data_IF_387670161569
#
_entry.id   IF_387670161569
#
_cell.length_a   1.000
_cell.length_b   1.000
_cell.length_c   1.000
_cell.angle_alpha   90.00
_cell.angle_beta   90.00
_cell.angle_gamma   90.00
#
_symmetry.space_group_name_H-M   'P 1'
#
loop_
_entity.id
_entity.type
_entity.pdbx_description
1 polymer ?
#
# COMPACT_ATOMS: atom_id res chain seq x y z
N UNK A 1 1.99 15.47 -24.31
CA UNK A 1 3.12 14.20 -24.23
C UNK A 1 3.19 13.16 -23.49
N UNK A 2 3.47 12.25 -23.61
CA UNK A 2 3.19 11.14 -22.49
C UNK A 2 3.86 11.42 -21.30
N UNK A 3 3.30 11.32 -20.53
CA UNK A 3 3.65 11.73 -18.67
C UNK A 3 5.12 10.78 -18.91
N UNK A 4 6.18 10.98 -18.84
CA UNK A 4 7.28 10.47 -18.86
C UNK A 4 8.05 9.46 -17.17
N UNK A 5 8.11 8.84 -16.75
CA UNK A 5 8.66 7.90 -15.90
C UNK A 5 10.26 8.81 -15.23
N UNK A 6 10.25 8.97 -13.91
CA UNK A 6 11.43 9.44 -14.04
C UNK A 6 11.91 8.27 -12.83
N UNK A 7 13.65 8.69 -13.21
CA UNK A 7 14.34 7.89 -12.43
C UNK A 7 14.05 8.05 -11.05
N UNK A 8 14.60 7.20 -10.07
CA UNK A 8 14.51 7.36 -8.92
C UNK A 8 15.70 8.32 -8.09
N UNK A 9 16.86 8.72 -8.74
CA UNK A 9 17.42 9.91 -8.54
C UNK A 9 16.74 10.96 -8.91
N UNK A 10 16.60 11.40 -10.07
CA UNK A 10 15.17 12.54 -10.44
C UNK A 10 14.26 12.83 -9.79
N UNK A 11 13.12 11.61 -9.51
CA UNK A 11 12.45 11.60 -8.63
C UNK A 11 12.23 12.36 -7.37
N UNK A 12 12.94 11.64 -6.77
CA UNK A 12 13.90 12.82 -5.24
C UNK A 12 14.29 13.75 -5.28
N UNK A 13 15.56 14.12 -6.08
CA UNK A 13 16.02 15.09 -6.28
C UNK A 13 14.62 16.27 -6.78
N UNK A 14 13.99 15.92 -7.70
CA UNK A 14 12.68 17.11 -8.14
C UNK A 14 11.97 17.53 -7.31
N UNK A 15 11.74 16.65 -5.69
CA UNK A 15 10.89 16.69 -4.54
C UNK A 15 11.45 17.05 -3.17
N UNK A 16 12.53 16.89 -3.41
CA UNK A 16 13.42 16.77 -1.70
C UNK A 16 13.40 18.20 -0.89
N UNK A 17 13.71 19.36 -2.18
CA UNK A 17 13.25 20.98 -1.36
C UNK A 17 12.01 21.89 -1.01
N UNK A 18 10.88 20.90 -1.44
CA UNK A 18 9.48 21.14 -1.27
C UNK A 18 9.41 20.26 -0.02
N UNK A 19 9.94 19.61 0.73
CA UNK A 19 9.67 18.46 1.87
C UNK A 19 8.61 17.58 1.59
N UNK A 20 9.00 17.01 0.87
CA UNK A 20 8.73 15.61 0.02
C UNK A 20 9.46 14.58 -0.39
N UNK A 21 9.39 13.16 0.19
CA UNK A 21 10.28 12.35 -0.40
C UNK A 21 9.76 11.37 -1.23
N UNK A 22 10.64 10.84 -1.82
CA UNK A 22 10.70 9.77 -2.86
C UNK A 22 10.52 8.51 -1.51
N UNK A 23 9.52 7.40 -1.79
CA UNK A 23 9.67 6.21 -1.09
C UNK A 23 8.94 4.89 -1.84
N UNK A 24 10.05 3.47 -2.23
CA UNK A 24 9.76 3.35 -2.99
C UNK A 24 9.51 3.68 -4.29
N UNK A 25 8.19 4.02 -4.78
CA UNK A 25 7.74 4.22 -6.50
C UNK A 25 6.43 5.54 -5.97
N UNK A 26 6.69 6.03 -5.08
CA UNK A 26 6.10 7.17 -4.55
C UNK A 26 6.42 8.22 -3.90
N UNK A 27 5.85 9.36 -4.32
CA UNK A 27 5.93 10.82 -3.35
C UNK A 27 5.15 11.26 -2.31
N UNK A 28 6.11 10.95 -1.35
CA UNK A 28 4.85 11.27 0.00
C UNK A 28 5.24 12.52 0.71
N UNK A 29 4.51 13.45 1.29
CA UNK A 29 4.67 14.46 2.65
C UNK A 29 3.66 14.29 3.39
N UNK A 30 3.67 14.93 4.75
CA UNK A 30 2.89 15.20 5.48
C UNK A 30 2.57 16.79 6.19
N UNK A 31 1.40 16.98 6.23
CA UNK A 31 1.26 18.00 6.73
C UNK A 31 0.54 18.17 7.99
N UNK A 32 1.28 19.12 9.25
CA UNK A 32 0.68 18.74 10.49
C UNK A 32 -0.30 20.15 10.19
N UNK A 33 -1.68 19.39 11.06
CA UNK A 33 -3.03 20.33 11.41
C UNK A 33 -3.36 20.33 12.87
N UNK A 34 -4.17 21.36 13.04
CA UNK A 34 -4.74 21.37 14.37
C UNK A 34 -5.59 20.70 15.01
N UNK A 35 -6.61 20.05 13.78
CA UNK A 35 -7.65 19.51 13.93
C UNK A 35 -8.22 19.02 12.48
N UNK A 36 -9.16 18.29 12.33
CA UNK A 36 -10.40 18.04 11.18
C UNK A 36 -10.16 19.06 10.47
N UNK A 37 -10.55 20.12 10.68
CA UNK A 37 -11.00 21.40 9.41
C UNK A 37 -9.91 21.94 9.33
N UNK A 38 -9.19 21.87 9.63
CA UNK A 38 -7.57 21.99 8.73
C UNK A 38 -7.37 21.14 8.18
N UNK A 39 -7.64 19.97 8.40
CA UNK A 39 -7.37 18.68 7.69
C UNK A 39 -7.97 18.48 6.33
N UNK A 40 -9.19 18.95 6.70
CA UNK A 40 -10.41 19.52 4.95
C UNK A 40 -9.51 20.32 4.43
N UNK A 41 -9.01 21.52 5.21
CA UNK A 41 -8.60 22.89 4.02
C UNK A 41 -7.62 22.00 3.63
N UNK A 42 -6.32 20.99 4.04
CA UNK A 42 -5.57 21.16 3.17
C UNK A 42 -5.64 20.02 2.08
N UNK A 43 -6.55 19.16 2.37
CA UNK A 43 -6.99 18.30 1.12
C UNK A 43 -7.85 19.33 0.31
N UNK A 44 -8.94 19.76 0.64
CA UNK A 44 -9.46 20.64 -0.43
C UNK A 44 -8.26 21.66 -1.55
N UNK A 45 -7.30 21.96 -0.85
CA UNK A 45 -6.04 22.52 -1.46
C UNK A 45 -5.05 21.83 -2.53
N UNK A 46 -4.77 20.75 -2.01
CA UNK A 46 -3.85 20.20 -2.50
C UNK A 46 -4.86 19.55 -3.86
N UNK A 47 -6.07 18.31 -3.94
CA UNK A 47 -6.67 18.03 -4.73
C UNK A 47 -6.84 19.42 -5.74
N UNK A 48 -7.44 21.01 -5.38
CA UNK A 48 -7.16 22.11 -6.08
C UNK A 48 -6.13 22.17 -7.07
N UNK A 49 -4.93 22.15 -6.80
CA UNK A 49 -3.47 22.55 -6.69
C UNK A 49 -3.39 21.19 -7.78
N UNK A 50 -3.65 20.25 -7.67
CA UNK A 50 -3.39 18.63 -8.54
C UNK A 50 -3.93 19.27 -9.51
N UNK A 51 -5.21 19.67 -9.68
CA UNK A 51 -6.18 19.97 -11.07
C UNK A 51 -7.16 18.13 -11.65
N UNK A 52 -7.63 18.44 -12.89
CA UNK A 52 -8.47 17.78 -13.33
C UNK A 52 -8.11 16.33 -13.22
N UNK A 53 -6.89 15.64 -13.21
CA UNK A 53 -6.65 14.65 -13.23
C UNK A 53 -6.00 14.05 -11.64
N UNK A 54 -6.23 15.50 -10.61
CA UNK A 54 -5.60 15.04 -9.50
C UNK A 54 -6.27 12.85 -8.72
N UNK A 55 -7.43 12.62 -9.22
CA UNK A 55 -7.70 11.18 -9.48
C UNK A 55 -7.00 9.97 -9.65
N UNK A 56 -5.73 10.47 -10.95
CA UNK A 56 -5.02 9.55 -11.42
C UNK A 56 -3.58 9.82 -10.89
N UNK A 57 -3.49 10.60 -9.48
CA UNK A 57 -2.12 10.82 -8.90
C UNK A 57 -2.12 10.76 -7.92
N UNK A 58 -2.81 11.69 -6.86
CA UNK A 58 -3.45 12.34 -5.42
C UNK A 58 -3.74 11.16 -4.48
N UNK A 59 -3.20 10.85 -3.50
CA UNK A 59 -4.04 10.46 -2.73
C UNK A 59 -3.80 11.07 -1.04
N UNK A 60 -5.28 11.25 -0.39
CA UNK A 60 -5.00 12.25 0.38
C UNK A 60 -5.78 10.87 1.55
N UNK A 61 -4.94 10.80 3.02
CA UNK A 61 -5.16 10.15 4.10
C UNK A 61 -5.43 11.54 4.94
N UNK A 62 -6.69 11.66 5.52
CA UNK A 62 -6.88 12.79 6.63
C UNK A 62 -6.79 12.15 8.19
N UNK A 63 -5.86 12.74 8.71
CA UNK A 63 -5.83 12.52 10.66
C UNK A 63 -6.59 13.63 11.23
N UNK A 64 -6.52 13.73 12.72
CA UNK A 64 -7.06 14.23 13.08
C UNK A 64 -5.99 15.63 13.24
N UNK A 65 -4.64 15.18 13.34
CA UNK A 65 -3.35 16.13 13.45
C UNK A 65 -2.11 15.96 12.11
N UNK A 66 -2.58 15.57 11.39
CA UNK A 66 -2.28 15.26 10.03
C UNK A 66 -3.02 14.77 8.65
N UNK A 67 -2.21 15.52 7.90
CA UNK A 67 -2.52 15.06 6.21
C UNK A 67 -1.36 14.66 5.75
N UNK A 68 -1.47 13.06 5.50
CA UNK A 68 -0.48 12.35 4.32
C UNK A 68 -0.49 12.83 3.21
N UNK A 69 -0.27 13.37 1.89
CA UNK A 69 -0.43 13.46 0.24
C UNK A 69 0.84 12.28 -0.04
N UNK A 70 -0.04 11.81 -1.10
CA UNK A 70 0.83 10.79 -1.74
C UNK A 70 1.05 10.84 -3.01
N UNK A 71 1.68 11.17 -4.44
CA UNK A 71 1.69 10.91 -5.49
C UNK A 71 2.34 9.64 -6.41
N UNK A 72 1.92 9.30 -7.34
CA UNK A 72 1.91 8.27 -8.17
C UNK A 72 1.07 8.22 -9.04
N UNK A 73 1.16 8.12 -10.41
CA UNK A 73 0.57 7.93 -11.57
C UNK A 73 0.12 6.33 -11.36
N UNK A 74 -1.11 6.30 -11.10
CA UNK A 74 -2.39 5.62 -11.16
C UNK A 74 -2.00 4.19 -12.49
N UNK A 75 -2.06 2.63 -11.74
CA UNK A 75 -1.58 1.36 -12.38
C UNK A 75 -0.34 1.54 -13.11
N UNK A 76 0.83 2.36 -12.99
CA UNK A 76 2.42 2.06 -13.33
C UNK A 76 3.14 2.02 -12.28
N UNK A 77 2.64 2.32 -11.05
CA UNK A 77 3.91 1.64 -10.45
C UNK A 77 5.21 2.80 -10.28
N UNK A 78 5.03 3.70 -10.49
CA UNK A 78 6.47 4.69 -10.75
C UNK A 78 5.73 6.48 -10.72
N UNK A 79 6.50 6.64 -10.28
CA UNK A 79 6.74 8.55 -10.43
C UNK A 79 6.80 9.25 -11.60
N UNK A 80 6.29 9.70 -12.36
CA UNK A 80 6.46 10.71 -13.30
C UNK A 80 6.91 11.89 -13.43
N UNK A 81 7.08 12.57 -14.24
CA UNK A 81 7.33 14.25 -14.53
C UNK A 81 5.69 14.65 -13.89
N UNK A 82 4.44 14.45 -14.37
CA UNK A 82 3.76 14.82 -13.62
C UNK A 82 3.34 14.82 -12.42
N UNK A 83 4.19 13.50 -11.65
CA UNK A 83 3.41 13.71 -10.12
C UNK A 83 4.27 14.68 -9.61
N UNK A 84 5.49 14.77 -9.82
CA UNK A 84 6.52 15.88 -9.48
C UNK A 84 6.52 17.51 -9.71
N UNK A 85 5.47 17.39 -10.86
CA UNK A 85 4.79 19.02 -11.34
C UNK A 85 3.67 19.14 -10.05
N UNK A 86 3.15 18.39 -10.25
CA UNK A 86 1.75 18.46 -9.09
C UNK A 86 2.25 18.46 -7.20
N UNK A 87 3.32 17.86 -7.04
CA UNK A 87 3.78 18.17 -5.50
C UNK A 87 4.82 19.54 -5.40
N UNK A 88 4.60 19.76 -6.63
CA UNK A 88 5.54 21.67 -6.69
C UNK A 88 4.25 22.59 -6.33
N UNK A 89 3.01 22.28 -7.37
CA UNK A 89 1.71 23.03 -7.03
C UNK A 89 0.87 22.93 -5.92
N UNK A 90 1.10 21.57 -5.55
CA UNK A 90 0.42 21.24 -3.73
C UNK A 90 0.92 22.04 -2.71
N UNK A 91 2.73 22.03 -2.81
CA UNK A 91 3.44 22.73 -1.99
C UNK A 91 3.17 24.12 -1.80
N UNK A 92 3.23 24.97 -3.25
CA UNK A 92 2.95 26.79 -3.31
C UNK A 92 1.62 26.82 -2.87
N UNK A 93 0.26 25.80 -3.15
CA UNK A 93 -0.77 26.43 -2.57
C UNK A 93 -1.14 26.27 -1.24
N UNK A 94 -0.36 24.71 -0.73
CA UNK A 94 -0.24 25.08 0.87
C UNK A 94 0.36 26.19 1.44
N UNK A 95 1.65 26.63 1.33
CA UNK A 95 2.64 27.74 1.53
C UNK A 95 1.73 28.92 1.33
N UNK A 96 0.61 29.37 0.48
CA UNK A 96 0.07 30.80 0.56
C UNK A 96 -0.86 30.53 1.66
N UNK A 97 -1.29 29.49 1.45
CA UNK A 97 -2.49 29.02 2.86
C UNK A 97 -2.26 29.00 4.16
N UNK A 98 -0.42 28.90 4.30
CA UNK A 98 -0.07 29.09 5.59
C UNK A 98 0.17 28.02 5.90
N UNK A 99 0.53 26.82 5.46
CA UNK A 99 0.82 24.93 6.06
C UNK A 99 1.95 25.12 5.48
N UNK A 100 2.33 23.96 5.78
CA UNK A 100 3.71 23.60 5.23
C UNK A 100 4.39 22.19 5.40
N UNK A 101 4.74 21.47 3.98
CA UNK A 101 4.65 20.40 3.35
C UNK A 101 6.08 19.65 4.34
N UNK A 102 6.50 18.24 4.59
CA UNK A 102 7.28 18.14 5.10
C UNK A 102 7.45 18.60 7.13
N UNK A 103 6.03 18.79 7.20
CA UNK A 103 6.22 19.24 8.79
C UNK A 103 4.80 18.64 8.97
N UNK A 104 5.59 17.77 9.59
CA UNK A 104 4.77 16.67 10.43
C UNK A 104 5.72 16.90 11.94
N UNK A 105 4.61 17.30 13.16
CA UNK A 105 4.75 16.88 13.93
C UNK A 105 4.76 15.75 14.78
N UNK A 106 5.45 15.27 15.63
CA UNK A 106 6.04 13.72 16.27
C UNK A 106 4.97 12.83 15.92
N UNK A 107 5.02 11.33 15.51
CA UNK A 107 6.55 10.44 16.17
C UNK A 107 7.15 9.78 15.64
N UNK A 108 6.88 9.86 13.72
CA UNK A 108 7.53 9.90 12.93
C UNK A 108 7.95 10.07 11.75
N UNK A 109 9.63 9.89 11.43
CA UNK A 109 9.33 10.19 9.73
C UNK A 109 8.49 9.37 8.78
N UNK A 110 8.06 9.97 7.62
CA UNK A 110 6.96 9.38 6.24
C UNK A 110 8.09 8.09 6.36
N UNK A 111 6.80 7.26 6.35
CA UNK A 111 7.79 5.74 5.35
C UNK A 111 6.56 4.76 5.02
N UNK A 112 6.93 3.72 4.52
CA UNK A 112 6.13 2.70 3.63
C UNK A 112 6.54 1.09 4.58
N UNK A 113 5.65 0.34 4.36
CA UNK A 113 6.17 -0.55 4.66
C UNK A 113 6.00 -1.98 3.77
N UNK A 114 6.58 -2.85 3.14
CA UNK A 114 6.77 -4.21 2.41
C UNK A 114 6.88 -5.16 3.30
N UNK A 115 5.60 -5.93 3.04
CA UNK A 115 5.87 -7.67 3.20
C UNK A 115 6.50 -8.65 2.08
N UNK A 116 8.02 -9.02 2.53
CA UNK A 116 8.39 -10.48 1.81
C UNK A 116 8.03 -11.68 1.61
N UNK A 117 7.85 -12.48 1.16
CA UNK A 117 7.68 -13.73 1.36
C UNK A 117 8.66 -14.17 0.87
N UNK A 118 9.69 -15.31 0.81
CA UNK A 118 10.81 -15.95 0.69
C UNK A 118 10.01 -17.21 0.16
N UNK A 119 10.58 -17.38 -1.37
CA UNK A 119 9.76 -18.33 -2.07
C UNK A 119 11.20 -19.20 -3.07
N UNK A 120 11.01 -20.17 -2.98
CA UNK A 120 11.26 -20.60 -4.33
C UNK A 120 10.95 -20.80 -5.61
N UNK A 121 9.52 -20.32 -5.62
CA UNK A 121 8.79 -20.04 -6.99
C UNK A 121 7.65 -19.12 -6.57
N UNK A 122 8.19 -17.91 -6.77
CA UNK A 122 7.07 -16.83 -6.87
C UNK A 122 5.58 -17.05 -7.50
N UNK A 123 5.73 -17.48 -8.74
CA UNK A 123 4.49 -18.12 -9.82
C UNK A 123 3.51 -18.93 -9.35
N UNK A 124 4.21 -19.97 -8.61
CA UNK A 124 3.22 -20.93 -7.16
C UNK A 124 2.36 -20.33 -6.27
N UNK A 125 3.11 -19.43 -5.67
CA UNK A 125 2.26 -18.99 -3.75
C UNK A 125 1.13 -17.72 -4.99
N UNK A 126 1.96 -16.79 -5.61
CA UNK A 126 1.27 -14.99 -5.87
C UNK A 126 -0.37 -15.54 -5.97
N UNK A 127 -0.85 -16.65 -6.69
CA UNK A 127 -2.16 -16.59 -6.87
C UNK A 127 -3.05 -16.91 -5.58
N UNK A 128 -2.85 -17.69 -4.85
CA UNK A 128 -2.93 -17.43 -3.19
C UNK A 128 -2.96 -16.55 -2.40
N UNK A 129 -1.64 -15.28 -2.30
CA UNK A 129 -1.94 -14.42 -1.47
C UNK A 129 -2.57 -13.49 -2.51
N UNK A 130 -2.47 -13.06 -3.48
CA UNK A 130 -3.42 -12.14 -4.01
C UNK A 130 -4.45 -12.52 -4.21
N UNK A 131 -5.35 -13.56 -4.04
CA UNK A 131 -6.67 -14.40 -3.80
C UNK A 131 -7.25 -14.00 -1.83
N UNK A 132 -6.16 -14.38 -1.41
CA UNK A 132 -6.57 -14.42 0.08
C UNK A 132 -6.25 -13.05 0.91
N UNK A 133 -5.54 -11.70 0.38
CA UNK A 133 -5.38 -10.90 1.04
C UNK A 133 -6.67 -10.04 -0.21
N UNK A 134 -7.02 -10.15 -1.21
CA UNK A 134 -7.89 -9.35 -2.20
C UNK A 134 -7.25 -8.62 -2.79
N UNK A 135 -5.64 -8.33 -3.24
CA UNK A 135 -5.30 -7.71 -3.50
C UNK A 135 -4.60 -7.53 -5.17
N UNK A 136 -4.52 -6.87 -5.79
CA UNK A 136 -3.76 -7.01 -7.22
C UNK A 136 -2.45 -6.63 -7.20
N UNK A 137 -2.21 -7.07 -9.18
CA UNK A 137 -0.84 -6.94 -9.26
C UNK A 137 -0.18 -5.37 -9.21
N UNK A 138 0.65 -5.68 -8.50
CA UNK A 138 1.32 -3.87 -8.68
C UNK A 138 1.90 -2.97 -9.84
N UNK A 139 0.97 -2.12 -10.30
CA UNK A 139 1.39 -1.17 -11.43
C UNK A 139 0.97 -2.25 -12.82
N UNK A 140 -0.04 -3.41 -12.45
CA UNK A 140 -0.99 -4.06 -13.02
C UNK A 140 0.28 -5.16 -14.29
N UNK A 141 1.52 -5.41 -13.37
CA UNK A 141 2.59 -6.18 -13.76
C UNK A 141 2.37 -7.49 -12.84
N UNK A 142 2.13 -9.13 -14.16
CA UNK A 142 2.25 -9.84 -13.63
C UNK A 142 3.67 -10.55 -13.58
N UNK A 143 5.00 -9.86 -14.02
CA UNK A 143 6.21 -10.08 -13.53
C UNK A 143 6.01 -10.86 -12.22
N UNK A 144 6.92 -11.78 -11.93
CA UNK A 144 7.19 -12.72 -10.74
C UNK A 144 7.98 -11.69 -9.72
N UNK A 145 8.81 -10.77 -10.05
CA UNK A 145 9.36 -9.54 -9.59
C UNK A 145 8.55 -8.70 -8.69
N UNK A 146 7.50 -8.35 -9.24
CA UNK A 146 6.46 -7.44 -8.91
C UNK A 146 6.10 -7.43 -7.96
N UNK A 147 5.04 -6.85 -6.67
CA UNK A 147 4.40 -6.62 -5.79
C UNK A 147 3.23 -7.11 -6.01
N UNK A 148 2.36 -7.30 -4.84
CA UNK A 148 0.80 -7.46 -4.85
C UNK A 148 0.54 -6.20 -4.10
N UNK A 149 -0.60 -5.03 -4.64
CA UNK A 149 -1.29 -4.44 -3.63
C UNK A 149 -2.20 -4.30 -3.67
N UNK A 150 -2.56 -3.92 -2.03
CA UNK A 150 -4.11 -2.99 -1.90
C UNK A 150 -4.97 -2.36 -3.06
N UNK A 151 -5.59 -2.57 -3.44
CA UNK A 151 -6.41 -1.94 -4.59
C UNK A 151 -6.82 -0.74 -3.75
N UNK A 152 -7.09 -0.38 -2.17
CA UNK A 152 -7.68 0.83 -1.79
C UNK A 152 -6.33 1.44 -1.09
N UNK A 153 -5.19 0.96 -1.20
CA UNK A 153 -3.63 1.38 -0.38
C UNK A 153 -3.48 2.07 0.87
N UNK A 154 -4.39 0.89 1.22
CA UNK A 154 -4.56 1.05 2.93
C UNK A 154 -3.55 0.20 3.59
N UNK A 155 -3.57 -1.09 3.22
CA UNK A 155 -2.60 -2.74 3.63
C UNK A 155 -1.32 -2.08 2.36
N UNK A 156 -0.14 -2.85 3.54
CA UNK A 156 1.27 -2.76 2.67
C UNK A 156 1.53 -3.24 1.48
N UNK A 157 2.34 -3.86 0.66
CA UNK A 157 2.36 -4.30 -0.40
C UNK A 157 2.88 -5.60 0.07
N UNK A 158 2.62 -6.61 -0.67
CA UNK A 158 3.15 -8.13 -0.65
C UNK A 158 3.89 -8.34 -1.59
N UNK A 159 5.55 -8.81 -1.37
CA UNK A 159 6.22 -9.21 -2.62
C UNK A 159 6.60 -10.52 -2.40
N UNK A 160 7.46 -11.43 -3.27
CA UNK A 160 8.01 -12.35 -3.15
C UNK A 160 9.24 -12.41 -3.81
N UNK A 161 9.92 -12.82 -2.35
CA UNK A 161 11.64 -12.73 -2.19
C UNK A 161 12.10 -14.26 -2.87
N UNK A 162 12.77 -14.24 -3.97
CA UNK A 162 13.70 -15.23 -4.54
C UNK A 162 14.55 -15.88 -3.33
N UNK A 163 14.29 -17.42 -3.76
CA UNK A 163 15.86 -17.73 -2.55
C UNK A 163 16.26 -19.03 -3.52
N UNK A 164 17.50 -19.22 -3.04
CA UNK A 164 18.56 -20.47 -4.38
C UNK A 164 17.37 -21.81 -3.24
N UNK A 165 17.82 -21.48 -2.19
CA UNK A 165 17.98 -22.79 -0.65
C UNK A 165 16.34 -22.71 0.06
N UNK A 166 16.02 -23.70 0.52
CA UNK A 166 14.53 -23.39 1.55
C UNK A 166 15.44 -22.90 2.78
N UNK A 167 14.15 -21.89 4.11
CA UNK A 167 14.63 -22.25 4.99
C UNK A 167 14.40 -23.30 5.90
N UNK A 168 15.78 -23.85 6.91
CA UNK A 168 14.99 -24.81 7.62
C UNK A 168 13.72 -24.76 8.38
N UNK A 169 13.51 -23.68 9.40
CA UNK A 169 12.11 -23.68 10.05
C UNK A 169 10.97 -23.16 9.01
N UNK A 170 10.08 -23.60 9.33
CA UNK A 170 8.82 -22.74 8.94
C UNK A 170 8.49 -21.34 9.21
N UNK A 171 7.66 -20.55 8.50
CA UNK A 171 7.36 -18.84 9.30
C UNK A 171 7.40 -19.03 10.41
N UNK A 172 7.92 -18.05 11.11
CA UNK A 172 7.05 -17.54 12.42
C UNK A 172 6.45 -16.21 12.51
N UNK A 173 6.27 -15.70 11.58
CA UNK A 173 5.35 -14.42 11.36
C UNK A 173 3.93 -14.83 11.46
N UNK A 174 3.38 -14.50 11.69
CA UNK A 174 1.40 -15.11 11.61
C UNK A 174 0.76 -13.80 10.85
N UNK A 175 0.70 -14.07 9.70
CA UNK A 175 -0.56 -12.55 8.94
C UNK A 175 -2.20 -13.15 9.15
N UNK A 176 -2.91 -12.27 9.95
CA UNK A 176 -4.35 -12.21 10.35
C UNK A 176 -4.70 -11.28 9.30
N UNK A 177 -5.48 -11.34 8.33
CA UNK A 177 -6.58 -10.44 7.72
C UNK A 177 -8.10 -10.60 7.87
N UNK A 178 -8.45 -9.97 9.10
CA UNK A 178 -9.46 -9.62 9.35
C UNK A 178 -10.65 -9.27 8.54
N UNK A 179 -11.98 -10.07 8.00
CA UNK A 179 -12.92 -9.60 6.85
C UNK A 179 -14.36 -9.42 7.74
N UNK A 180 -15.43 -8.73 7.28
CA UNK A 180 -16.57 -9.37 7.72
C UNK A 180 -16.79 -10.73 7.43
N UNK A 181 -17.56 -10.83 8.75
CA UNK A 181 -17.78 -12.77 8.48
C UNK A 181 -18.53 -12.88 7.76
N UNK A 182 -19.81 -12.26 7.11
CA UNK A 182 -20.31 -12.77 5.67
C UNK A 182 -19.37 -12.87 4.32
N UNK A 183 -18.36 -12.20 4.50
CA UNK A 183 -16.89 -12.38 3.54
C UNK A 183 -16.18 -13.07 3.59
N UNK A 184 -15.92 -13.96 4.73
CA UNK A 184 -14.86 -14.68 5.10
C UNK A 184 -15.10 -15.96 3.99
N UNK A 185 -16.37 -16.76 4.12
CA UNK A 185 -16.42 -17.75 3.70
C UNK A 185 -16.22 -17.49 1.82
N UNK A 186 -16.58 -16.47 1.40
CA UNK A 186 -15.90 -16.41 0.09
C UNK A 186 -14.73 -15.60 0.07
N UNK A 187 -13.78 -15.06 0.69
CA UNK A 187 -12.18 -15.06 0.45
C UNK A 187 -11.66 -16.49 0.90
N UNK A 188 -12.08 -17.19 1.67
CA UNK A 188 -11.46 -19.03 1.46
C UNK A 188 -11.70 -19.71 0.46
N UNK A 189 -12.71 -19.78 -0.11
CA UNK A 189 -13.20 -19.98 -1.39
C UNK A 189 -12.37 -19.98 -2.14
N UNK A 190 -11.67 -18.45 -2.34
CA UNK A 190 -10.46 -17.78 -3.60
C UNK A 190 -9.70 -17.68 -3.39
N UNK A 191 -9.33 -18.19 -2.26
CA UNK A 191 -7.81 -18.34 -2.06
C UNK A 191 -7.61 -20.37 -2.08
N UNK A 192 -8.23 -21.03 -1.86
CA UNK A 192 -8.46 -22.62 -1.97
C UNK A 192 -8.41 -22.67 -3.95
N UNK A 193 -9.70 -22.04 -4.86
CA UNK A 193 -9.23 -21.88 -5.76
C UNK A 193 -8.29 -21.59 -6.66
N UNK A 194 -7.48 -20.48 -5.53
CA UNK A 194 -6.26 -20.23 -6.04
C UNK A 194 -5.17 -21.41 -5.83
N UNK A 195 -5.18 -22.46 -5.28
CA UNK A 195 -3.97 -23.55 -5.18
C UNK A 195 -4.18 -23.36 -3.88
N UNK A 196 -4.55 -22.38 -2.69
CA UNK A 196 -4.55 -22.54 -1.62
C UNK A 196 -5.19 -24.31 -0.79
N UNK A 197 -4.71 -23.95 0.59
CA UNK A 197 -5.04 -25.76 1.49
C UNK A 197 -5.97 -24.73 2.36
N UNK A 198 -6.95 -25.76 2.79
CA UNK A 198 -7.01 -25.43 4.42
C UNK A 198 -6.33 -25.57 5.33
N UNK A 199 -5.60 -25.55 6.12
CA UNK A 199 -4.73 -26.12 6.99
C UNK A 199 -5.39 -26.75 8.68
N UNK A 200 -6.16 -25.43 8.83
CA UNK A 200 -7.01 -25.91 9.99
C UNK A 200 -8.23 -24.73 10.25
N UNK A 201 -9.35 -25.17 10.32
CA UNK A 201 -10.51 -24.67 10.69
C UNK A 201 -11.07 -24.97 12.34
N UNK A 202 -10.33 -25.07 13.27
CA UNK A 202 -10.83 -25.89 14.64
C UNK A 202 -11.03 -24.47 15.29
N UNK A 203 -11.09 -23.11 15.05
CA UNK A 203 -11.23 -22.02 15.48
C UNK A 203 -12.54 -21.47 14.51
N UNK A 204 -12.76 -22.10 13.71
CA UNK A 204 -13.89 -21.06 12.99
C UNK A 204 -15.17 -21.23 14.06
N UNK A 205 -15.88 -20.01 14.20
CA UNK A 205 -15.53 -19.30 12.68
C UNK A 205 -14.99 -17.73 13.21
N UNK A 206 -13.82 -17.96 14.12
CA UNK A 206 -12.92 -16.77 14.62
C UNK A 206 -11.92 -16.66 14.15
N UNK A 207 -11.32 -17.52 13.42
CA UNK A 207 -10.43 -17.91 12.15
C UNK A 207 -10.01 -19.29 11.31
N UNK A 208 -9.41 -19.18 10.44
CA UNK A 208 -9.27 -20.31 9.37
C UNK A 208 -7.65 -19.92 9.09
N UNK A 209 -7.39 -21.15 9.21
CA UNK A 209 -5.38 -21.37 8.69
C UNK A 209 -5.36 -22.03 7.99
N UNK A 210 -5.02 -21.06 6.59
CA UNK A 210 -4.96 -21.44 4.95
C UNK A 210 -3.24 -21.30 4.84
N UNK A 211 -2.91 -21.95 3.95
CA UNK A 211 -1.43 -22.03 3.25
C UNK A 211 -1.51 -21.95 1.81
N UNK A 212 -0.29 -21.64 1.46
CA UNK A 212 0.26 -21.62 0.42
C UNK A 212 0.65 -22.85 -0.14
N UNK A 213 0.92 -22.98 -1.96
CA UNK A 213 1.43 -23.87 -2.33
C UNK A 213 2.97 -24.22 -1.63
N UNK A 214 3.71 -23.78 -0.55
CA UNK A 214 4.98 -23.57 -0.11
C UNK A 214 4.59 -24.23 1.47
N UNK A 215 3.49 -24.16 1.67
CA UNK A 215 3.23 -23.95 3.31
C UNK A 215 3.31 -22.86 3.97
N UNK A 216 3.40 -21.42 3.39
CA UNK A 216 2.94 -20.07 3.84
C UNK A 216 1.99 -20.21 4.85
N UNK A 217 1.73 -19.91 6.20
CA UNK A 217 0.70 -19.72 6.16
C UNK A 217 0.11 -18.20 6.97
N UNK A 218 -1.63 -18.30 6.65
CA UNK A 218 -2.34 -16.95 6.90
C UNK A 218 -3.35 -16.96 7.55
N UNK A 219 -4.19 -16.68 8.25
CA UNK A 219 -5.34 -16.08 8.51
C UNK A 219 -6.89 -15.72 8.09
N UNK A 220 -7.22 -16.11 7.66
CA UNK A 220 -8.60 -15.79 7.62
C UNK A 220 -9.57 -15.14 9.01
N UNK A 221 -9.71 -14.03 9.26
CA UNK A 221 -10.36 -13.54 10.69
C UNK A 221 -11.70 -13.01 10.75
N UNK A 222 -12.72 -13.36 11.54
CA UNK A 222 -13.66 -12.82 11.85
C UNK A 222 -13.77 -12.24 13.26
N UNK A 223 -14.82 -11.34 13.50
CA UNK A 223 -15.30 -11.09 15.06
C UNK A 223 -15.86 -11.91 16.13
N UNK A 224 -16.65 -12.68 15.33
CA UNK A 224 -17.65 -14.22 15.37
C UNK A 224 -16.47 -14.98 16.46
N UNK A 225 -17.37 -15.67 18.02
CA UNK A 225 -16.16 -16.31 18.64
C UNK A 225 -15.47 -15.91 19.29
N UNK A 226 -14.97 -15.03 19.69
CA UNK A 226 -14.13 -14.23 20.12
C UNK A 226 -14.33 -14.03 21.82
N UNK A 227 -15.38 -14.04 22.26
CA UNK A 227 -16.14 -13.90 23.39
C UNK A 227 -15.62 -14.74 24.18
#
# INVERSE_FOLDING_TARGET
MPDTALSRPEASAAVHHLGWSLILTTLRTVVSVRNVHDALTVASIATEAAGPDAGAHLSVDLRAHRVELALQTAGRAVVTARDAQIAAAVTAALTAAGFTTGSGGAPRVTQLLEIAIDTMDAAAIRPFWKAVLGYVDEGGTTDPGGGLADPTGQGPTFWFQHMDEPREQRNRIHFDISVPHDEAERRIRSALAAGGTLVSDKAAPAFWILADAQGNEICVCTWQGRD
#
